data_IF_755231888717
#
_entry.id   IF_755231888717
#
_cell.length_a   1.000
_cell.length_b   1.000
_cell.length_c   1.000
_cell.angle_alpha   90.00
_cell.angle_beta   90.00
_cell.angle_gamma   90.00
#
_symmetry.space_group_name_H-M   'P 1'
#
loop_
_entity.id
_entity.type
_entity.pdbx_description
1 polymer ?
#
# COMPACT_ATOMS: atom_id res chain seq x y z
N UNK A 1 -7.15 -24.80 -27.53
CA UNK A 1 -6.27 -23.77 -27.18
C UNK A 1 -6.25 -22.98 -25.53
N UNK A 2 -5.10 -23.30 -25.17
CA UNK A 2 -5.14 -22.76 -23.78
C UNK A 2 -5.24 -21.45 -23.77
N UNK A 3 -5.68 -20.02 -23.10
CA UNK A 3 -5.35 -19.18 -23.04
C UNK A 3 -4.45 -18.56 -22.28
N UNK A 4 -3.75 -17.97 -23.31
CA UNK A 4 -2.39 -17.72 -22.86
C UNK A 4 -2.91 -16.58 -21.84
N UNK A 5 -1.90 -17.00 -20.41
CA UNK A 5 -2.28 -16.08 -19.67
C UNK A 5 -1.62 -14.28 -19.45
N UNK A 6 -2.79 -13.81 -19.69
CA UNK A 6 -2.81 -12.15 -20.15
C UNK A 6 -1.60 -11.57 -18.85
N UNK A 7 -0.37 -11.35 -19.08
CA UNK A 7 0.33 -10.65 -18.17
C UNK A 7 0.21 -9.66 -17.77
N UNK A 8 -0.97 -9.09 -16.51
CA UNK A 8 -0.70 -7.96 -16.31
C UNK A 8 0.33 -6.83 -15.80
N UNK A 9 0.01 -5.75 -16.76
CA UNK A 9 1.30 -4.69 -16.47
C UNK A 9 1.37 -4.58 -15.20
N UNK A 10 2.80 -3.86 -15.00
CA UNK A 10 2.88 -3.69 -13.35
C UNK A 10 3.66 -2.10 -13.28
N UNK A 11 2.87 -1.25 -12.89
CA UNK A 11 3.36 0.16 -12.69
C UNK A 11 3.75 0.48 -11.19
N UNK A 12 4.42 1.68 -11.74
CA UNK A 12 4.83 2.66 -10.55
C UNK A 12 3.63 3.64 -10.01
N UNK A 13 3.15 4.61 -10.83
CA UNK A 13 1.92 4.83 -11.42
C UNK A 13 1.08 4.57 -12.84
N UNK A 14 -0.05 4.30 -12.69
CA UNK A 14 -0.68 3.81 -14.23
C UNK A 14 0.13 4.56 -15.13
N UNK A 15 0.86 3.79 -16.10
CA UNK A 15 1.15 4.22 -17.35
C UNK A 15 2.62 4.48 -17.35
N UNK A 16 3.80 4.42 -16.26
CA UNK A 16 4.99 4.97 -16.11
C UNK A 16 5.10 3.79 -15.66
N UNK A 17 6.85 3.51 -15.93
CA UNK A 17 7.43 2.19 -15.55
C UNK A 17 7.37 1.91 -14.15
N UNK A 18 7.48 0.53 -14.45
CA UNK A 18 7.88 0.51 -12.77
C UNK A 18 8.72 0.88 -12.18
N UNK A 19 8.87 1.61 -11.01
CA UNK A 19 9.97 2.19 -10.01
C UNK A 19 9.95 1.48 -9.02
N UNK A 20 11.08 0.32 -9.05
CA UNK A 20 11.79 -0.09 -7.51
C UNK A 20 12.12 0.67 -6.83
N UNK A 21 12.35 1.79 -6.77
CA UNK A 21 12.96 3.11 -6.29
C UNK A 21 12.32 4.16 -5.17
N UNK A 22 10.96 4.41 -5.56
CA UNK A 22 10.34 4.83 -4.87
C UNK A 22 9.99 4.11 -3.12
N UNK A 23 10.62 5.07 -2.26
CA UNK A 23 10.87 5.17 -0.87
C UNK A 23 9.57 6.19 -0.76
N UNK A 24 9.30 6.50 1.00
CA UNK A 24 8.75 7.41 1.19
C UNK A 24 8.01 8.24 0.19
N UNK A 25 6.56 7.51 -0.36
CA UNK A 25 6.06 7.93 -1.75
C UNK A 25 4.49 8.01 -0.98
N UNK A 26 4.33 9.29 -1.40
CA UNK A 26 3.37 10.15 -1.35
C UNK A 26 2.87 10.67 -2.49
N UNK A 27 1.77 10.32 -3.33
CA UNK A 27 1.29 10.90 -4.33
C UNK A 27 -0.36 11.28 -4.76
N UNK A 28 -0.33 12.33 -4.76
CA UNK A 28 -1.79 12.73 -4.97
C UNK A 28 -2.74 13.36 -6.01
N UNK A 29 -3.12 12.86 -6.68
CA UNK A 29 -3.88 14.07 -7.88
C UNK A 29 -5.43 13.22 -7.83
N UNK A 30 -5.64 14.60 -8.84
CA UNK A 30 -7.03 14.14 -9.25
C UNK A 30 -7.71 13.42 -10.42
N UNK A 31 -8.92 12.89 -9.80
CA UNK A 31 -9.64 11.52 -10.81
C UNK A 31 -9.52 12.31 -12.36
N UNK A 32 -9.70 13.15 -12.54
CA UNK A 32 -10.19 13.91 -13.48
C UNK A 32 -8.53 14.47 -14.18
N UNK A 33 -7.45 14.47 -13.71
CA UNK A 33 -5.90 14.76 -14.22
C UNK A 33 -5.31 13.48 -15.18
N UNK A 34 -5.74 12.36 -14.54
CA UNK A 34 -5.35 10.86 -14.73
C UNK A 34 -6.40 10.48 -15.74
N UNK A 35 -7.63 9.94 -15.57
CA UNK A 35 -8.96 9.65 -16.16
C UNK A 35 -8.83 10.24 -17.66
N UNK A 36 -8.98 11.39 -18.23
CA UNK A 36 -9.35 12.25 -18.80
C UNK A 36 -8.06 11.59 -20.15
N UNK A 37 -7.15 11.84 -19.39
CA UNK A 37 -5.91 11.44 -20.77
C UNK A 37 -5.99 9.94 -21.23
N UNK A 38 -6.90 9.16 -20.60
CA UNK A 38 -7.17 7.49 -21.14
C UNK A 38 -8.69 7.28 -21.00
N UNK A 39 -9.52 8.62 -21.65
CA UNK A 39 -10.77 8.16 -22.07
C UNK A 39 -11.58 7.37 -20.79
N UNK A 40 -11.19 8.31 -19.64
CA UNK A 40 -12.02 7.77 -18.19
C UNK A 40 -12.10 6.48 -18.27
N UNK A 41 -10.84 5.46 -18.96
CA UNK A 41 -10.41 3.83 -18.46
C UNK A 41 -9.15 3.94 -18.36
N UNK A 42 -9.12 2.74 -17.26
CA UNK A 42 -7.90 2.74 -16.65
C UNK A 42 -7.86 1.01 -16.44
N UNK A 43 -7.13 1.00 -17.14
CA UNK A 43 -6.74 -0.61 -17.63
C UNK A 43 -6.41 -1.25 -16.41
N UNK A 44 -6.67 -2.67 -16.75
CA UNK A 44 -6.61 -3.21 -15.58
C UNK A 44 -4.91 -3.57 -15.15
N UNK A 45 -4.30 -3.42 -13.84
CA UNK A 45 -2.83 -3.46 -13.77
C UNK A 45 -2.92 -3.62 -12.32
N UNK A 46 -1.56 -3.60 -11.48
CA UNK A 46 -1.25 -3.76 -10.21
C UNK A 46 0.17 -2.92 -9.92
N UNK A 47 -0.06 -2.68 -8.73
CA UNK A 47 1.51 -1.70 -7.95
C UNK A 47 2.03 -2.46 -6.96
N UNK A 48 3.41 -2.66 -7.29
CA UNK A 48 4.24 -3.84 -6.16
C UNK A 48 4.30 -3.21 -5.51
N UNK A 49 4.06 -2.35 -4.66
CA UNK A 49 4.60 -1.63 -3.25
C UNK A 49 3.43 -0.59 -2.96
N UNK A 50 3.05 -0.05 -3.66
CA UNK A 50 1.33 1.17 -3.43
C UNK A 50 0.46 0.39 -2.84
N UNK A 51 -0.45 1.38 -1.87
CA UNK A 51 -1.46 1.29 -1.51
C UNK A 51 -2.35 2.50 -2.40
N UNK A 52 -3.50 2.19 -2.57
CA UNK A 52 -4.19 3.42 -3.29
C UNK A 52 -5.16 4.08 -2.47
N UNK A 53 -5.67 4.79 -2.32
CA UNK A 53 -7.60 5.78 -1.71
C UNK A 53 -8.05 6.50 -2.63
N UNK A 54 -8.94 5.84 -3.49
CA UNK A 54 -9.58 6.72 -4.34
C UNK A 54 -10.69 7.50 -3.33
N UNK A 55 -10.92 8.41 -3.08
CA UNK A 55 -11.76 9.78 -2.71
C UNK A 55 -12.68 10.09 -3.59
N UNK A 56 -13.63 9.75 -4.19
CA UNK A 56 -14.96 9.85 -5.11
C UNK A 56 -15.92 10.62 -4.66
N UNK A 57 -15.83 11.77 -4.64
CA UNK A 57 -16.96 13.30 -4.33
C UNK A 57 -18.07 13.13 -4.59
N UNK A 58 -18.16 13.04 -6.33
CA UNK A 58 -19.18 13.22 -7.44
C UNK A 58 -18.61 11.92 -8.39
N UNK A 59 -19.88 11.77 -9.30
CA UNK A 59 -19.87 10.78 -10.53
C UNK A 59 -19.80 9.15 -9.70
N UNK A 60 -19.36 8.26 -10.28
CA UNK A 60 -19.23 7.13 -10.35
C UNK A 60 -18.53 6.18 -11.55
N UNK A 61 -18.78 4.66 -11.46
CA UNK A 61 -18.75 4.40 -12.41
C UNK A 61 -18.17 2.41 -12.05
N UNK A 62 -17.62 1.90 -12.79
CA UNK A 62 -17.16 0.35 -12.16
C UNK A 62 -15.61 0.25 -11.91
N UNK A 63 -15.23 -0.35 -10.96
CA UNK A 63 -13.79 -1.23 -10.70
C UNK A 63 -13.43 -2.67 -11.24
N UNK A 64 -12.67 -2.81 -11.48
CA UNK A 64 -12.11 -4.08 -12.28
C UNK A 64 -10.98 -4.60 -10.32
N UNK A 65 -11.58 -5.93 -9.91
CA UNK A 65 -10.81 -6.06 -8.72
C UNK A 65 -10.48 -7.53 -8.59
N UNK A 66 -9.16 -7.67 -8.87
CA UNK A 66 -8.83 -9.05 -9.51
C UNK A 66 -9.70 -9.84 -10.22
N UNK A 67 -10.49 -10.61 -10.09
CA UNK A 67 -10.78 -11.18 -11.53
C UNK A 67 -12.49 -10.38 -11.25
N UNK A 68 -13.13 -9.93 -10.66
CA UNK A 68 -14.50 -9.44 -9.97
C UNK A 68 -14.93 -8.20 -10.59
N UNK A 69 -15.53 -7.35 -10.94
CA UNK A 69 -16.26 -5.99 -11.61
C UNK A 69 -17.14 -5.76 -10.54
N UNK A 70 -16.91 -4.65 -9.79
CA UNK A 70 -17.58 -3.68 -8.63
C UNK A 70 -17.87 -2.50 -8.92
N UNK A 71 -18.94 -2.34 -9.08
CA UNK A 71 -19.80 -0.90 -9.15
C UNK A 71 -19.49 -0.35 -8.08
N UNK A 72 -19.23 0.89 -8.52
CA UNK A 72 -19.11 2.14 -6.99
C UNK A 72 -19.99 3.35 -7.69
N UNK A 73 -20.82 3.71 -6.65
CA UNK A 73 -21.65 5.33 -6.81
C UNK A 73 -20.82 6.27 -6.00
N UNK A 74 -20.40 7.31 -5.71
CA UNK A 74 -20.08 9.00 -4.81
C UNK A 74 -21.97 8.48 -4.10
N UNK A 75 -20.73 9.80 -2.68
CA UNK A 75 -19.40 9.45 -2.10
C UNK A 75 -18.81 7.92 -1.83
N UNK A 76 -17.69 8.11 -2.08
CA UNK A 76 -17.08 6.77 -1.47
C UNK A 76 -15.78 6.96 -1.53
N UNK A 77 -14.77 5.52 -0.83
CA UNK A 77 -13.82 5.18 -0.76
C UNK A 77 -13.77 4.00 -1.41
N UNK A 78 -12.41 3.79 -2.66
CA UNK A 78 -11.91 2.48 -2.94
C UNK A 78 -10.48 2.26 -2.25
N UNK A 79 -10.42 1.16 -1.82
CA UNK A 79 -9.63 1.07 -1.09
C UNK A 79 -8.46 -0.06 -1.74
N UNK A 80 -7.06 0.49 -2.50
CA UNK A 80 -6.63 -1.11 -3.53
C UNK A 80 -5.19 -1.46 -2.26
N UNK A 81 -4.92 -2.33 -1.60
CA UNK A 81 -3.90 -2.86 -1.64
C UNK A 81 -2.33 -2.78 -2.71
N UNK A 82 -1.63 -3.10 -2.23
CA UNK A 82 -0.16 -3.72 -3.13
C UNK A 82 -0.25 -4.75 -3.79
N UNK A 83 -0.09 -5.16 -4.78
CA UNK A 83 -0.09 -6.22 -5.40
C UNK A 83 -1.42 -6.63 -6.07
N UNK A 84 -2.69 -5.63 -5.64
CA UNK A 84 -3.86 -6.30 -6.16
C UNK A 84 -4.25 -5.84 -7.55
N UNK A 85 -4.45 -6.98 -8.41
CA UNK A 85 -4.85 -6.22 -9.81
C UNK A 85 -6.35 -5.27 -9.75
N UNK A 86 -6.35 -4.20 -10.50
CA UNK A 86 -7.50 -3.43 -10.59
C UNK A 86 -7.42 -2.22 -11.75
N UNK A 87 -8.31 -2.26 -11.84
CA UNK A 87 -8.58 -0.99 -13.21
C UNK A 87 -9.69 -0.50 -12.86
N UNK A 88 -10.15 0.74 -13.63
CA UNK A 88 -12.00 1.29 -13.22
C UNK A 88 -11.64 1.81 -14.63
N UNK A 89 -13.38 2.16 -14.44
CA UNK A 89 -13.67 2.71 -15.72
C UNK A 89 -14.91 3.46 -15.07
N UNK A 90 -14.64 5.15 -15.33
CA UNK A 90 -15.10 6.41 -15.12
C UNK A 90 -16.64 6.69 -15.40
N UNK A 91 -17.23 7.09 -14.79
CA UNK A 91 -18.52 8.17 -15.89
C UNK A 91 -17.67 9.36 -16.26
N UNK A 92 -17.44 9.35 -17.30
CA UNK A 92 -16.62 10.54 -18.07
C UNK A 92 -17.61 11.83 -17.76
N UNK A 93 -16.46 12.61 -17.42
CA UNK A 93 -16.82 14.07 -17.12
C UNK A 93 -17.59 14.50 -15.75
N UNK A 94 -18.55 13.89 -15.53
CA UNK A 94 -19.19 13.63 -13.85
C UNK A 94 -18.36 13.10 -12.45
N UNK A 95 -17.55 12.14 -12.64
CA UNK A 95 -16.41 11.93 -11.87
C UNK A 95 -15.25 13.06 -11.22
N UNK A 96 -15.72 13.48 -10.02
CA UNK A 96 -14.80 14.25 -9.17
C UNK A 96 -14.38 13.46 -8.13
N UNK A 97 -13.04 13.76 -7.88
CA UNK A 97 -12.15 13.37 -6.45
C UNK A 97 -10.65 13.19 -6.79
N UNK A 98 -10.19 12.50 -6.03
CA UNK A 98 -8.88 12.32 -5.35
C UNK A 98 -8.00 10.64 -5.72
N UNK A 99 -6.99 10.59 -6.22
CA UNK A 99 -6.54 9.26 -6.63
C UNK A 99 -5.22 9.80 -5.19
N UNK A 100 -5.00 9.06 -4.08
CA UNK A 100 -3.35 8.93 -3.24
C UNK A 100 -3.00 7.98 -3.62
N UNK A 101 -1.44 7.73 -3.80
CA UNK A 101 -0.94 6.58 -3.80
C UNK A 101 0.14 6.66 -2.51
N UNK A 102 0.72 5.88 -2.50
CA UNK A 102 1.32 5.55 -0.86
C UNK A 102 2.08 4.41 -0.56
N UNK A 103 3.50 4.31 -0.60
CA UNK A 103 4.28 3.32 0.31
C UNK A 103 3.48 3.08 1.96
N UNK A 104 2.89 1.99 2.24
CA UNK A 104 2.66 1.59 3.59
C UNK A 104 2.91 2.05 4.99
N UNK A 105 4.85 2.04 4.79
CA UNK A 105 5.64 2.74 5.57
C UNK A 105 5.36 4.26 5.68
N UNK A 106 4.67 5.30 5.16
CA UNK A 106 4.48 6.48 5.21
C UNK A 106 3.30 6.69 6.13
N UNK A 107 2.38 5.54 6.42
CA UNK A 107 1.46 5.62 7.68
C UNK A 107 1.88 5.00 9.00
N UNK A 108 2.57 4.02 8.59
CA UNK A 108 3.19 3.12 10.00
C UNK A 108 4.08 3.86 10.96
N UNK A 109 5.04 4.58 10.23
CA UNK A 109 6.00 6.06 10.10
C UNK A 109 5.86 6.66 11.82
N UNK A 110 4.93 6.76 11.95
CA UNK A 110 4.10 8.10 12.80
C UNK A 110 3.95 7.93 14.22
N UNK A 111 3.69 6.98 14.68
CA UNK A 111 3.82 6.30 16.20
C UNK A 111 3.06 5.11 15.82
N UNK A 112 3.10 4.18 17.39
CA UNK A 112 3.14 2.58 17.63
C UNK A 112 1.44 2.42 17.13
N UNK A 113 0.44 3.49 17.09
CA UNK A 113 -1.13 3.38 16.93
C UNK A 113 -1.13 3.32 15.52
N UNK A 114 -0.25 3.91 14.67
CA UNK A 114 -0.76 4.34 13.33
C UNK A 114 -0.65 2.96 12.59
N UNK A 115 -0.21 1.94 12.49
CA UNK A 115 -0.43 0.89 12.18
C UNK A 115 -1.68 0.25 12.05
N UNK A 116 -2.16 0.55 13.57
CA UNK A 116 -3.94 0.17 13.36
C UNK A 116 -4.79 0.51 12.73
N UNK A 117 -4.75 2.33 11.76
CA UNK A 117 -4.90 2.59 10.89
C UNK A 117 -4.93 2.04 9.63
N UNK A 118 -3.48 1.59 8.84
CA UNK A 118 -3.65 0.83 8.05
C UNK A 118 -3.66 -0.48 8.13
N UNK A 119 -4.03 -1.39 9.39
CA UNK A 119 -4.54 -2.60 9.12
C UNK A 119 -5.89 -2.53 9.05
N UNK A 120 -6.50 -1.62 9.33
CA UNK A 120 -7.99 -1.16 9.28
C UNK A 120 -8.46 -1.14 7.71
N UNK A 121 -7.65 0.04 7.01
CA UNK A 121 -7.93 0.07 5.48
C UNK A 121 -7.50 -1.42 4.88
N UNK A 122 -6.72 -2.59 5.11
CA UNK A 122 -6.40 -3.35 4.67
C UNK A 122 -7.26 -4.69 4.97
N UNK A 123 -8.16 -4.27 6.01
CA UNK A 123 -9.17 -5.25 6.32
C UNK A 123 -10.66 -4.75 5.53
N UNK A 124 -10.59 -3.78 5.21
CA UNK A 124 -11.20 -3.26 4.50
C UNK A 124 -11.17 -3.32 3.11
N UNK A 125 -10.35 -3.60 2.84
CA UNK A 125 -10.18 -3.83 1.42
C UNK A 125 -10.30 -5.28 0.90
N UNK A 126 -11.02 -6.21 1.56
CA UNK A 126 -11.58 -7.22 1.08
C UNK A 126 -13.06 -7.19 0.99
N UNK A 127 -13.79 -6.13 1.38
CA UNK A 127 -15.19 -5.37 0.19
C UNK A 127 -14.10 -3.73 0.11
N UNK A 128 -13.56 -3.46 -0.85
CA UNK A 128 -12.63 -2.21 -1.51
C UNK A 128 -13.90 -1.09 -1.88
N UNK A 129 -15.30 -0.65 -1.21
CA UNK A 129 -16.16 0.46 -1.07
C UNK A 129 -16.59 0.47 -0.65
N UNK A 130 -15.97 1.97 0.24
CA UNK A 130 -16.84 2.35 1.76
C UNK A 130 -17.26 3.56 1.11
N UNK A 131 -18.38 2.93 1.33
CA UNK A 131 -19.42 4.34 0.96
C UNK A 131 -19.87 5.62 2.00
N UNK A 132 -19.73 6.89 1.79
CA UNK A 132 -19.93 7.87 2.62
C UNK A 132 -20.85 8.38 2.80
N UNK A 133 -21.78 9.76 3.53
CA UNK A 133 -22.86 10.36 3.64
C UNK A 133 -21.98 11.48 2.98
N UNK A 134 -22.71 12.66 2.60
CA UNK A 134 -22.26 14.07 2.14
C UNK A 134 -21.60 14.70 3.63
N UNK A 135 -22.09 14.96 4.56
CA UNK A 135 -21.20 15.26 5.47
C UNK A 135 -19.94 14.94 5.15
N UNK A 136 -19.96 13.52 5.42
CA UNK A 136 -19.00 12.84 5.82
C UNK A 136 -17.69 13.18 4.27
N UNK A 137 -18.05 12.89 3.86
CA UNK A 137 -16.90 13.12 1.97
C UNK A 137 -16.06 14.50 1.93
N UNK A 138 -17.09 15.47 2.44
CA UNK A 138 -17.11 16.91 2.99
C UNK A 138 -15.57 16.69 3.68
N UNK A 139 -15.50 16.26 4.79
CA UNK A 139 -14.42 16.33 5.78
C UNK A 139 -13.55 15.41 4.96
N UNK A 140 -13.40 14.09 4.27
CA UNK A 140 -13.06 13.35 3.95
C UNK A 140 -11.80 14.14 2.60
N UNK A 141 -12.63 15.44 2.13
CA UNK A 141 -12.41 16.17 0.57
C UNK A 141 -11.46 17.15 1.30
N UNK A 142 -11.75 17.54 2.21
CA UNK A 142 -11.14 18.71 2.73
C UNK A 142 -9.50 18.23 3.44
N UNK A 143 -9.24 17.21 3.78
CA UNK A 143 -8.07 16.57 3.71
C UNK A 143 -7.17 16.00 2.84
N UNK A 144 -8.21 15.70 1.48
CA UNK A 144 -7.45 15.31 0.14
C UNK A 144 -7.31 16.66 -0.56
N UNK A 145 -7.89 17.57 -0.37
CA UNK A 145 -7.30 19.27 -0.72
C UNK A 145 -6.01 19.72 0.25
N UNK A 146 -6.24 19.72 1.40
CA UNK A 146 -4.60 19.95 2.02
C UNK A 146 -3.36 19.39 1.99
N UNK A 147 -3.58 18.03 1.29
CA UNK A 147 -2.61 17.08 1.22
C UNK A 147 -2.23 17.35 -0.39
N UNK A 148 -3.66 17.44 -1.29
CA UNK A 148 -2.95 18.24 -3.06
C UNK A 148 -2.14 19.24 -3.22
N UNK A 149 -2.41 20.34 -1.58
CA UNK A 149 -2.01 22.01 -1.46
C UNK A 149 -0.48 21.61 -1.56
N UNK A 150 -0.01 20.78 -0.14
CA UNK A 150 0.88 20.62 0.22
C UNK A 150 2.17 19.94 -0.66
N UNK A 151 1.51 19.03 -1.40
CA UNK A 151 2.26 18.33 -2.65
C UNK A 151 2.66 18.98 -3.46
N UNK A 152 1.85 19.87 -4.47
CA UNK A 152 1.89 21.26 -5.40
C UNK A 152 2.99 22.47 -4.76
N UNK A 153 2.66 23.14 -3.42
CA UNK A 153 3.69 24.44 -3.01
C UNK A 153 4.99 23.74 -2.30
N UNK A 154 5.04 22.37 -1.75
CA UNK A 154 6.07 21.25 -1.54
C UNK A 154 7.02 22.39 -0.55
N UNK A 155 6.63 23.46 0.20
CA UNK A 155 7.28 24.13 1.35
C UNK A 155 8.18 23.37 1.81
N UNK A 156 8.72 24.51 2.76
CA UNK A 156 9.46 23.63 3.58
C UNK A 156 8.98 22.84 4.46
N UNK A 157 9.23 21.44 4.99
CA UNK A 157 8.29 20.81 5.83
C UNK A 157 7.27 19.90 4.99
N UNK A 158 6.96 20.07 3.88
CA UNK A 158 5.69 19.32 3.14
C UNK A 158 6.05 17.96 3.35
N UNK A 159 6.72 17.28 3.20
CA UNK A 159 6.44 15.55 3.20
C UNK A 159 6.08 15.67 4.65
N UNK A 160 6.54 16.31 5.46
CA UNK A 160 5.67 15.51 7.11
C UNK A 160 4.62 16.36 7.05
N UNK A 161 4.34 17.67 6.38
CA UNK A 161 2.66 17.64 6.21
C UNK A 161 2.04 16.86 5.26
N UNK A 162 2.55 16.34 4.24
CA UNK A 162 1.50 15.37 3.43
C UNK A 162 1.50 13.98 4.02
N UNK A 163 2.43 13.33 5.02
CA UNK A 163 2.26 12.55 6.26
C UNK A 163 1.35 12.21 6.91
N UNK A 164 1.24 13.60 7.95
CA UNK A 164 0.12 14.16 8.58
C UNK A 164 -1.15 14.15 7.99
N UNK A 165 -1.63 14.36 6.88
CA UNK A 165 -2.36 14.74 6.25
C UNK A 165 -3.34 13.28 5.83
N UNK A 166 -2.35 12.67 4.55
CA UNK A 166 -2.31 11.09 4.76
C UNK A 166 -3.15 10.10 6.25
N UNK A 167 -2.47 10.16 7.25
CA UNK A 167 -2.73 9.72 8.14
C UNK A 167 -4.06 10.45 8.55
N UNK A 168 -4.51 10.90 8.76
CA UNK A 168 -5.86 11.80 8.76
C UNK A 168 -6.82 11.36 8.08
N UNK A 169 -6.41 10.97 6.61
CA UNK A 169 -7.56 10.25 5.43
C UNK A 169 -7.41 9.09 6.40
N UNK A 170 -6.60 8.37 6.55
CA UNK A 170 -6.67 6.83 6.51
C UNK A 170 -7.71 6.98 7.94
N UNK A 171 -7.21 7.76 8.90
CA UNK A 171 -8.16 7.72 10.25
C UNK A 171 -9.50 7.70 9.91
N UNK A 172 -10.00 8.71 9.05
CA UNK A 172 -11.30 8.98 9.04
C UNK A 172 -12.01 7.90 8.26
N UNK A 173 -11.67 7.58 7.00
CA UNK A 173 -11.96 6.71 6.25
C UNK A 173 -12.37 5.28 7.21
N UNK A 174 -11.07 4.93 8.38
CA UNK A 174 -11.49 3.49 8.64
C UNK A 174 -12.17 4.04 10.12
N UNK A 175 -13.08 5.38 10.62
CA UNK A 175 -14.13 5.22 11.30
C UNK A 175 -15.33 5.55 10.60
N UNK A 176 -15.06 6.04 9.34
CA UNK A 176 -16.31 6.22 8.78
C UNK A 176 -16.59 4.41 8.45
N UNK A 177 -16.19 3.23 8.10
CA UNK A 177 -16.75 2.21 8.06
C UNK A 177 -16.74 1.06 9.47
N UNK A 178 -16.29 1.68 10.42
CA UNK A 178 -16.27 1.18 11.83
C UNK A 178 -17.70 1.47 11.87
N UNK A 179 -18.38 2.93 11.58
CA UNK A 179 -19.37 3.64 12.29
C UNK A 179 -20.30 2.69 11.01
N UNK A 180 -20.27 2.33 9.80
CA UNK A 180 -20.75 1.50 9.48
C UNK A 180 -21.16 0.36 9.73
N UNK A 181 -20.12 -0.24 9.52
CA UNK A 181 -20.30 -1.90 9.85
C UNK A 181 -21.37 -2.05 11.62
N UNK A 182 -21.49 -1.07 12.19
CA UNK A 182 -22.25 -1.13 13.26
C UNK A 182 -23.71 -1.06 13.25
N UNK A 183 -24.25 -0.23 12.13
CA UNK A 183 -25.15 0.16 11.79
C UNK A 183 -26.03 -1.11 10.70
N UNK A 184 -24.98 -2.25 10.60
CA UNK A 184 -25.32 -2.92 9.88
C UNK A 184 -25.46 -2.44 8.01
N UNK A 185 -24.78 -1.13 8.17
CA UNK A 185 -25.00 -0.99 7.02
C UNK A 185 -23.78 -1.81 5.61
N UNK A 186 -22.79 -2.35 6.28
CA UNK A 186 -21.57 -3.01 5.70
C UNK A 186 -21.17 -3.76 6.79
N UNK A 187 -21.20 -4.92 5.87
CA UNK A 187 -20.53 -6.66 6.50
C UNK A 187 -18.88 -6.25 6.68
N UNK A 188 -18.31 -5.88 7.52
CA UNK A 188 -17.08 -5.77 7.90
C UNK A 188 -16.50 -7.66 7.54
N UNK A 189 -15.93 -7.90 6.45
CA UNK A 189 -15.34 -8.68 6.80
C UNK A 189 -13.84 -8.84 7.88
N UNK A 190 -13.70 -9.80 8.43
CA UNK A 190 -13.00 -9.33 9.58
C UNK A 190 -11.48 -10.33 8.73
N UNK A 191 -10.68 -9.29 8.88
CA UNK A 191 -9.07 -8.99 8.27
C UNK A 191 -8.78 -10.87 9.46
N UNK A 192 -8.38 -11.99 8.55
CA UNK A 192 -7.65 -12.92 8.73
C UNK A 192 -6.83 -13.10 10.15
N UNK A 193 -7.18 -13.57 11.08
CA UNK A 193 -6.42 -13.12 11.91
C UNK A 193 -5.20 -13.67 12.09
N UNK A 194 -4.75 -14.86 11.66
CA UNK A 194 -3.77 -14.66 11.48
C UNK A 194 -2.59 -14.72 10.39
N UNK A 195 -3.43 -13.47 9.27
CA UNK A 195 -2.41 -12.56 8.53
C UNK A 195 -1.86 -11.50 9.39
N UNK A 196 -3.15 -10.68 10.45
CA UNK A 196 -3.01 -9.79 11.34
C UNK A 196 -1.78 -10.12 12.37
N UNK A 197 -1.60 -11.42 12.49
CA UNK A 197 -0.99 -11.64 13.56
C UNK A 197 0.34 -11.96 12.92
N UNK A 198 0.58 -12.42 12.03
CA UNK A 198 2.01 -12.42 11.04
C UNK A 198 2.39 -11.34 10.75
N UNK A 199 1.80 -10.17 10.57
CA UNK A 199 1.90 -8.83 10.27
C UNK A 199 2.42 -7.94 11.37
N UNK A 200 1.81 -8.30 12.53
CA UNK A 200 2.21 -7.37 14.07
C UNK A 200 3.51 -8.48 14.30
N UNK A 201 3.46 -9.80 14.26
CA UNK A 201 5.01 -10.21 14.35
C UNK A 201 6.41 -10.02 13.76
N UNK A 202 5.42 -9.75 12.45
CA UNK A 202 6.83 -9.21 11.67
C UNK A 202 7.56 -8.07 11.44
N UNK A 203 6.54 -6.73 12.04
CA UNK A 203 7.03 -6.15 12.61
C UNK A 203 7.85 -5.65 13.71
N UNK A 204 6.95 -6.70 14.51
CA UNK A 204 7.95 -6.65 16.15
C UNK A 204 9.58 -7.13 15.62
N UNK A 205 9.66 -8.27 14.87
CA UNK A 205 10.92 -9.20 14.69
C UNK A 205 11.65 -8.79 13.33
N UNK A 206 11.24 -8.44 12.27
CA UNK A 206 11.84 -8.24 11.22
C UNK A 206 13.19 -7.75 10.97
N UNK A 207 13.69 -7.32 12.30
CA UNK A 207 15.26 -6.85 12.76
C UNK A 207 15.76 -8.04 12.86
N UNK A 208 15.59 -8.76 13.82
CA UNK A 208 16.27 -10.22 14.62
C UNK A 208 16.16 -11.47 13.72
N UNK A 209 14.80 -11.50 13.23
CA UNK A 209 14.62 -12.59 12.35
C UNK A 209 13.57 -12.86 10.94
N UNK A 210 14.57 -13.50 10.58
CA UNK A 210 14.26 -13.88 8.79
C UNK A 210 13.83 -15.12 8.46
N UNK A 211 13.76 -16.19 8.94
CA UNK A 211 13.12 -17.28 8.78
C UNK A 211 11.74 -17.64 8.92
N UNK A 212 10.97 -17.84 7.99
CA UNK A 212 9.50 -18.19 7.74
C UNK A 212 8.98 -19.22 9.09
N UNK A 213 10.13 -20.19 9.97
CA UNK A 213 10.41 -21.20 10.59
C UNK A 213 9.99 -20.25 12.15
N UNK A 214 10.50 -18.98 12.25
CA UNK A 214 10.34 -18.79 13.77
C UNK A 214 8.60 -17.92 13.57
N UNK A 215 8.21 -17.76 12.90
CA UNK A 215 6.97 -16.79 12.89
C UNK A 215 5.87 -17.45 12.67
N UNK A 216 6.06 -18.98 11.80
CA UNK A 216 5.13 -20.18 11.71
C UNK A 216 5.29 -20.75 13.16
N UNK A 217 5.96 -20.94 13.96
CA UNK A 217 6.20 -21.30 15.30
C UNK A 217 5.68 -20.67 15.92
N UNK A 218 5.74 -19.32 16.54
CA UNK A 218 5.15 -18.08 16.94
C UNK A 218 3.51 -18.23 16.81
N UNK A 219 3.03 -18.78 15.89
CA UNK A 219 1.77 -18.26 15.55
C UNK A 219 1.16 -20.25 15.51
N UNK A 220 1.48 -20.95 16.23
CA UNK A 220 1.47 -22.47 16.29
C UNK A 220 0.83 -23.02 14.91
N UNK A 221 1.96 -22.53 13.90
CA UNK A 221 1.67 -23.17 12.89
C UNK A 221 3.12 -23.95 11.88
N UNK A 222 2.66 -25.27 11.20
CA UNK A 222 4.12 -24.98 10.20
C UNK A 222 4.21 -23.96 9.11
N UNK A 223 5.45 -23.69 8.68
CA UNK A 223 5.65 -22.89 7.32
C UNK A 223 5.25 -22.90 6.48
N UNK A 224 4.64 -24.32 6.15
CA UNK A 224 3.89 -24.56 4.81
C UNK A 224 2.54 -24.23 5.17
N UNK A 225 1.99 -24.68 6.34
CA UNK A 225 0.37 -24.21 6.69
C UNK A 225 0.21 -22.60 6.52
N UNK A 226 1.82 -22.27 7.16
CA UNK A 226 1.57 -20.11 7.49
C UNK A 226 1.56 -19.79 5.61
N UNK A 227 2.32 -20.24 5.00
CA UNK A 227 2.41 -19.72 3.62
C UNK A 227 1.37 -20.26 2.61
N UNK A 228 0.66 -21.29 2.83
CA UNK A 228 -0.68 -21.43 1.80
C UNK A 228 -1.98 -20.41 2.39
N UNK A 229 -1.78 -20.67 4.09
CA UNK A 229 -3.16 -19.87 4.36
C UNK A 229 -2.86 -18.30 4.27
N UNK A 230 -1.90 -17.83 4.75
CA UNK A 230 -1.53 -16.48 3.73
C UNK A 230 -1.37 -16.15 2.54
N UNK A 231 -1.07 -16.65 1.82
CA UNK A 231 -1.13 -16.63 0.19
C UNK A 231 -2.93 -16.99 0.36
N UNK A 232 -3.16 -17.54 0.62
CA UNK A 232 -5.26 -17.92 0.42
C UNK A 232 -5.30 -16.60 0.54
N UNK A 233 -5.30 -16.06 1.57
CA UNK A 233 -5.82 -14.80 2.14
C UNK A 233 -5.71 -13.48 1.54
N UNK A 234 -4.10 -13.44 0.95
CA UNK A 234 -3.60 -12.36 0.76
C UNK A 234 -3.09 -12.20 -0.45
N UNK A 235 -3.20 -13.72 -1.56
CA UNK A 235 -2.27 -13.58 -2.38
C UNK A 235 -0.64 -13.71 -2.98
N UNK A 236 0.13 -13.35 -2.01
CA UNK A 236 1.37 -13.54 -1.61
C UNK A 236 1.59 -14.14 -0.59
N UNK A 237 3.07 -15.24 -0.37
CA UNK A 237 3.30 -15.61 0.75
C UNK A 237 3.82 -15.12 2.15
N UNK A 238 3.67 -15.83 3.32
CA UNK A 238 4.23 -15.27 4.33
C UNK A 238 5.89 -14.74 4.20
N UNK A 239 6.36 -15.60 3.22
CA UNK A 239 8.02 -15.61 3.45
C UNK A 239 8.11 -13.94 1.68
N UNK A 240 7.34 -13.60 1.79
CA UNK A 240 7.35 -12.27 0.67
C UNK A 240 6.72 -11.94 1.58
N UNK A 241 5.81 -11.52 2.63
CA UNK A 241 5.98 -10.66 3.30
C UNK A 241 6.99 -10.00 4.59
N UNK A 242 7.67 -10.75 4.93
CA UNK A 242 8.75 -10.96 5.26
C UNK A 242 9.78 -10.01 5.00
N UNK A 243 10.04 -10.73 3.65
CA UNK A 243 11.48 -10.15 2.94
C UNK A 243 11.00 -8.89 2.37
N UNK A 244 9.58 -8.59 2.11
CA UNK A 244 9.53 -7.16 1.62
C UNK A 244 9.61 -6.25 3.25
N UNK A 245 9.33 -6.23 4.18
CA UNK A 245 9.54 -5.71 5.22
C UNK A 245 10.88 -5.58 5.65
N UNK A 246 12.08 -6.37 5.58
CA UNK A 246 13.33 -6.16 5.41
C UNK A 246 13.54 -5.65 4.64
N UNK A 247 13.42 -5.81 3.33
CA UNK A 247 13.92 -4.73 2.54
C UNK A 247 13.05 -3.04 2.20
N UNK A 248 11.95 -3.60 3.23
CA UNK A 248 11.63 -1.78 3.30
C UNK A 248 12.95 -1.07 4.00
N UNK A 249 13.12 -1.66 5.41
CA UNK A 249 13.90 -1.27 6.55
C UNK A 249 15.57 -1.07 5.46
N UNK A 250 15.72 -1.90 4.75
CA UNK A 250 16.98 -1.95 4.10
C UNK A 250 17.10 -0.43 3.46
N UNK A 251 15.96 -0.52 2.71
CA UNK A 251 16.36 0.85 1.87
C UNK A 251 16.21 2.03 2.68
N UNK A 252 15.49 2.20 3.42
CA UNK A 252 15.21 3.23 4.43
C UNK A 252 16.70 3.52 5.30
N UNK A 253 17.41 2.64 5.79
CA UNK A 253 18.72 3.11 5.91
C UNK A 253 19.60 3.37 4.98
N UNK A 254 19.57 2.87 3.97
CA UNK A 254 20.60 2.87 2.90
C UNK A 254 20.60 4.75 2.68
N UNK A 255 19.10 4.83 2.36
CA UNK A 255 18.81 6.20 1.79
C UNK A 255 19.25 7.44 3.28
N UNK A 256 18.75 7.22 4.09
CA UNK A 256 18.90 8.19 5.09
C UNK A 256 19.69 8.19 6.46
N UNK A 257 20.83 7.15 6.44
CA UNK A 257 21.34 7.26 7.28
C UNK A 257 23.04 6.92 6.41
N UNK A 258 24.11 7.19 7.09
CA UNK A 258 25.25 7.18 6.16
C UNK A 258 25.87 5.59 6.98
N UNK A 259 25.36 4.99 7.72
CA UNK A 259 25.56 4.15 8.24
C UNK A 259 26.52 3.40 7.22
N UNK A 260 27.48 2.36 7.64
CA UNK A 260 28.25 1.58 6.34
C UNK A 260 27.03 0.10 6.10
N UNK A 261 27.05 0.15 5.11
CA UNK A 261 26.59 -1.58 4.17
C UNK A 261 26.47 -2.65 5.14
N UNK A 262 27.59 -2.95 5.27
CA UNK A 262 28.07 -4.11 6.16
C UNK A 262 27.07 -4.05 7.90
N UNK A 263 26.58 -2.99 8.45
CA UNK A 263 26.41 -2.73 9.52
C UNK A 263 24.86 -2.57 9.39
N UNK A 264 24.30 -2.25 8.30
CA UNK A 264 22.72 -2.33 7.96
C UNK A 264 22.74 -3.58 7.78
N UNK A 265 23.78 -4.58 6.90
CA UNK A 265 23.37 -6.09 6.62
C UNK A 265 23.17 -6.50 8.54
N UNK A 266 24.22 -6.40 9.07
CA UNK A 266 23.82 -6.97 11.00
C UNK A 266 22.99 -6.53 11.52
N UNK A 267 22.25 -5.36 11.23
CA UNK A 267 21.28 -4.58 12.23
C UNK A 267 19.65 -5.39 11.63
N UNK A 268 19.75 -5.70 10.59
CA UNK A 268 18.49 -6.47 9.67
C UNK A 268 19.05 -7.99 9.18
N UNK A 269 19.72 -8.74 10.33
CA UNK A 269 19.80 -9.77 10.39
C UNK A 269 20.52 -10.89 9.79
N UNK A 270 21.29 -10.28 9.37
CA UNK A 270 22.34 -11.02 8.07
C UNK A 270 23.47 -11.42 8.87
N UNK A 271 23.79 -12.88 8.60
CA UNK A 271 24.75 -13.14 8.89
C UNK A 271 26.46 -12.81 8.35
N UNK A 272 26.20 -12.27 6.88
CA UNK A 272 27.41 -11.68 6.03
C UNK A 272 26.62 -10.79 5.49
N UNK A 273 27.49 -9.61 4.77
CA UNK A 273 27.17 -8.47 4.29
C UNK A 273 27.49 -8.95 2.58
N UNK A 274 27.52 -10.19 2.27
CA UNK A 274 27.68 -10.70 0.95
C UNK A 274 26.13 -11.24 0.84
N UNK A 275 25.47 -11.78 1.82
CA UNK A 275 23.82 -12.60 1.51
C UNK A 275 22.77 -11.27 1.70
N UNK A 276 23.16 -10.02 2.17
CA UNK A 276 22.67 -8.78 2.12
C UNK A 276 22.49 -8.37 0.75
N UNK A 277 23.77 -8.08 0.54
CA UNK A 277 23.88 -7.48 -1.00
C UNK A 277 23.01 -8.63 -2.17
N UNK A 278 23.33 -9.75 -2.03
CA UNK A 278 22.44 -10.92 -3.41
C UNK A 278 21.17 -10.70 -2.86
N UNK A 279 20.67 -10.86 -1.71
CA UNK A 279 19.27 -10.39 -0.87
C UNK A 279 18.58 -9.42 -2.04
N UNK A 280 19.34 -7.96 -1.23
CA UNK A 280 18.77 -6.83 -2.17
C UNK A 280 18.73 -6.53 -3.40
N UNK A 281 19.76 -7.09 -3.96
CA UNK A 281 20.08 -6.97 -5.73
C UNK A 281 18.83 -7.94 -6.26
N UNK A 282 18.78 -9.29 -5.65
CA UNK A 282 17.84 -10.22 -6.00
C UNK A 282 16.30 -9.53 -5.68
N UNK A 283 15.92 -8.22 -5.16
CA UNK A 283 14.86 -7.91 -5.17
C UNK A 283 14.76 -6.59 -6.06
N UNK A 284 15.85 -5.91 -5.43
CA UNK A 284 15.68 -4.39 -6.77
C UNK A 284 16.27 -4.57 -7.76
N UNK A 285 16.96 -5.60 -8.17
CA UNK A 285 17.97 -5.12 -9.39
C UNK A 285 19.02 -4.34 -8.79
N UNK A 286 19.80 -3.98 -8.41
CA UNK A 286 20.97 -2.86 -7.59
C UNK A 286 21.60 -3.38 -6.40
N UNK A 287 22.37 -3.23 -6.67
CA UNK A 287 23.54 -3.43 -5.64
C UNK A 287 22.80 -2.23 -4.20
N UNK A 288 23.70 -2.45 -3.08
CA UNK A 288 22.81 -1.84 -1.72
C UNK A 288 23.68 -0.34 -2.07
N UNK A 289 24.90 -0.45 -2.43
CA UNK A 289 25.69 0.60 -2.88
C UNK A 289 25.52 1.53 -3.75
N UNK A 290 25.05 1.17 -5.02
CA UNK A 290 24.80 1.58 -6.12
C UNK A 290 23.09 1.93 -5.69
N UNK A 291 22.21 1.43 -4.96
CA UNK A 291 21.03 1.89 -5.01
C UNK A 291 21.55 3.58 -3.89
N UNK A 292 22.64 3.72 -2.73
CA UNK A 292 22.52 4.43 -1.87
C UNK A 292 23.34 5.70 -3.10
N UNK A 293 24.32 5.15 -3.97
CA UNK A 293 25.13 6.54 -4.65
C UNK A 293 23.99 7.29 -5.44
N UNK A 294 22.59 6.55 -5.82
CA UNK A 294 22.10 6.96 -6.88
C UNK A 294 20.83 7.88 -5.91
N UNK A 295 21.20 8.25 -4.77
CA UNK A 295 19.86 8.80 -3.77
C UNK A 295 20.97 9.57 -2.50
N UNK A 296 22.01 9.13 -2.68
CA UNK A 296 23.09 10.51 -1.53
C UNK A 296 23.33 11.27 -2.17
N UNK A 297 22.83 12.47 -3.07
CA UNK A 297 22.85 13.65 -3.20
C UNK A 297 22.43 14.90 -2.78
#
# INVERSE_FOLDING_TARGET
>A
MPATAQVLPLFHLYGDPPDDQAFDFIHIETISSRSSINDWVIGAHRHRNLFQILVIARGGGEMTYETATIPFEAPCAILTPATVAHGYRFRAEETEGFVVSFTEDEVQGIGERSGEALARLRALSTDPVVSFGEAEVARVMTLCNALNEESFLAREGYRLAMRGYLVLVAIEIARLAASRARTGAMTLKVADPTVEALRQLVETHFRTERLLNFYAAKLAMTADRLNDHVKRATGVTAGHLIRQRVLTEAKRQLVFTSQPIHEIAYDLAFSDPSHFARFFRKQTGTTPHEFRAARGG
#
